data_IF_104569919677
#
_entry.id   IF_104569919677
#
_cell.length_a   1.000
_cell.length_b   1.000
_cell.length_c   1.000
_cell.angle_alpha   90.00
_cell.angle_beta   90.00
_cell.angle_gamma   90.00
#
_symmetry.space_group_name_H-M   'P 1'
#
loop_
_entity.id
_entity.type
_entity.pdbx_description
1 polymer ?
#
# COMPACT_ATOMS: atom_id res chain seq x y z
N UNK A 1 26.46 -5.11 -7.92
CA UNK A 1 26.44 -3.24 -8.35
C UNK A 1 25.33 -2.67 -7.17
N UNK A 2 26.20 -1.90 -6.35
CA UNK A 2 24.73 -0.66 -5.78
C UNK A 2 23.87 -0.76 -6.21
N UNK A 3 22.58 -0.76 -5.00
CA UNK A 3 21.20 -0.40 -5.33
C UNK A 3 21.01 0.82 -5.62
N UNK A 4 21.98 1.27 -6.78
CA UNK A 4 22.30 2.87 -7.14
C UNK A 4 20.95 3.39 -7.36
N UNK A 5 20.02 4.34 -6.74
CA UNK A 5 18.56 4.81 -7.19
C UNK A 5 17.49 4.16 -8.01
N UNK A 6 17.14 2.91 -7.23
CA UNK A 6 16.10 2.50 -7.79
C UNK A 6 14.65 2.96 -7.29
N UNK A 7 13.54 3.51 -8.47
CA UNK A 7 13.62 3.12 -9.99
C UNK A 7 14.21 4.62 -10.47
N UNK A 8 14.72 3.89 -11.33
CA UNK A 8 15.35 4.99 -12.41
C UNK A 8 14.66 6.50 -12.52
N UNK A 9 14.77 7.72 -13.12
CA UNK A 9 13.93 8.69 -13.41
C UNK A 9 12.74 8.45 -13.98
N UNK A 10 12.53 7.50 -14.72
CA UNK A 10 11.16 7.03 -15.44
C UNK A 10 10.65 5.95 -15.61
N UNK A 11 10.77 5.74 -13.79
CA UNK A 11 10.16 4.66 -12.85
C UNK A 11 10.66 3.39 -13.32
N UNK A 12 11.74 3.17 -13.86
CA UNK A 12 12.11 1.86 -13.89
C UNK A 12 12.60 0.80 -12.83
N UNK A 13 12.61 -0.52 -12.78
CA UNK A 13 13.98 -1.08 -11.64
C UNK A 13 14.18 -2.49 -12.55
N UNK A 14 15.18 -1.93 -13.31
CA UNK A 14 16.04 -2.25 -14.12
C UNK A 14 14.77 -2.70 -15.64
N UNK A 15 14.14 -3.45 -15.79
CA UNK A 15 13.39 -3.58 -17.47
C UNK A 15 11.68 -3.59 -16.90
N UNK A 16 11.93 -3.71 -15.39
CA UNK A 16 10.06 -3.28 -15.00
C UNK A 16 10.13 -1.93 -14.45
N UNK A 17 8.50 -1.83 -14.16
CA UNK A 17 8.28 -0.40 -14.17
C UNK A 17 7.34 0.33 -15.10
N UNK A 18 8.15 1.52 -14.62
CA UNK A 18 7.52 2.73 -15.98
C UNK A 18 6.08 3.46 -15.52
N UNK A 19 5.57 4.21 -16.33
CA UNK A 19 4.42 4.78 -16.43
C UNK A 19 3.99 4.06 -17.89
N UNK A 20 2.97 3.14 -17.65
CA UNK A 20 2.50 2.59 -18.53
C UNK A 20 0.58 3.30 -18.55
N UNK A 21 -0.11 4.39 -18.72
CA UNK A 21 -1.28 4.94 -18.41
C UNK A 21 -1.76 5.44 -19.44
N UNK A 22 -2.94 5.97 -19.96
CA UNK A 22 -2.90 6.71 -21.03
C UNK A 22 -3.07 8.21 -20.60
N UNK A 23 -2.50 9.22 -21.86
CA UNK A 23 -2.43 10.42 -21.76
C UNK A 23 -2.72 11.28 -20.39
N UNK A 24 -3.84 11.61 -20.60
CA UNK A 24 -4.52 11.91 -19.39
C UNK A 24 -4.27 11.68 -18.28
N UNK A 25 -3.65 10.86 -17.92
CA UNK A 25 -3.45 10.38 -15.99
C UNK A 25 -1.60 11.09 -16.29
N UNK A 26 -0.88 10.95 -17.07
CA UNK A 26 0.29 11.32 -17.24
C UNK A 26 0.90 12.60 -16.53
N UNK A 27 -0.06 13.77 -16.30
CA UNK A 27 0.12 14.71 -15.61
C UNK A 27 -0.10 14.69 -14.25
N UNK A 28 -1.11 14.29 -13.79
CA UNK A 28 -1.72 13.85 -12.86
C UNK A 28 -0.62 12.83 -11.77
N UNK A 29 0.11 11.69 -12.53
CA UNK A 29 0.95 11.10 -12.23
C UNK A 29 2.43 11.86 -11.72
N UNK A 30 2.63 12.82 -12.33
CA UNK A 30 3.78 13.85 -12.57
C UNK A 30 3.75 14.55 -11.04
N UNK A 31 2.43 15.05 -11.09
CA UNK A 31 2.32 16.43 -10.55
C UNK A 31 2.68 15.67 -8.44
N UNK A 32 1.73 14.03 -8.27
CA UNK A 32 2.02 12.96 -7.39
C UNK A 32 3.36 13.08 -7.47
N UNK A 33 4.17 12.32 -8.11
CA UNK A 33 5.34 12.51 -7.86
C UNK A 33 6.38 13.24 -7.77
N UNK A 34 6.02 14.66 -8.11
CA UNK A 34 6.69 16.02 -7.14
C UNK A 34 6.36 16.32 -5.82
N UNK A 35 5.08 15.67 -5.56
CA UNK A 35 4.51 15.91 -4.09
C UNK A 35 5.01 14.88 -3.16
N UNK A 36 5.01 14.24 -4.00
CA UNK A 36 5.96 12.72 -3.37
C UNK A 36 7.19 12.97 -2.87
N UNK A 37 8.18 13.41 -3.76
CA UNK A 37 9.30 13.56 -3.17
C UNK A 37 10.00 14.92 -2.71
N UNK A 38 8.77 15.88 -2.73
CA UNK A 38 8.92 16.90 -1.66
C UNK A 38 8.72 16.03 -0.09
N UNK A 39 6.86 15.71 -0.11
CA UNK A 39 7.19 15.19 1.20
C UNK A 39 7.60 14.03 1.84
N UNK A 40 8.66 12.90 1.20
CA UNK A 40 9.58 12.18 1.56
C UNK A 40 11.04 12.68 2.34
N UNK A 41 11.17 14.14 1.95
CA UNK A 41 12.47 15.28 2.13
C UNK A 41 12.02 16.39 3.20
N UNK A 42 10.73 16.02 3.57
CA UNK A 42 9.56 17.12 4.43
C UNK A 42 10.06 16.69 5.59
N UNK A 43 10.58 17.23 6.74
CA UNK A 43 11.02 16.47 7.97
C UNK A 43 9.53 16.79 9.16
N UNK A 44 8.64 17.60 8.76
CA UNK A 44 7.13 18.30 8.86
C UNK A 44 6.05 16.64 9.08
N UNK A 45 6.24 16.50 7.50
CA UNK A 45 5.35 15.35 6.98
C UNK A 45 5.83 13.95 7.34
N UNK A 46 7.30 13.75 7.87
CA UNK A 46 8.11 12.41 7.93
C UNK A 46 7.70 12.70 10.10
N UNK A 47 7.48 13.36 10.36
CA UNK A 47 6.97 13.48 12.15
C UNK A 47 5.73 13.65 12.14
N UNK A 48 4.54 14.12 11.32
CA UNK A 48 3.64 13.65 11.49
C UNK A 48 2.81 11.89 11.08
N UNK A 49 3.68 11.56 9.67
CA UNK A 49 3.30 10.48 9.63
C UNK A 49 3.44 9.30 10.86
N UNK A 50 4.76 9.41 11.31
CA UNK A 50 5.45 8.92 12.53
C UNK A 50 4.87 9.13 13.84
N UNK A 51 3.90 9.94 14.14
CA UNK A 51 3.05 10.18 15.05
C UNK A 51 2.18 9.51 14.73
N UNK A 52 1.31 9.76 13.40
CA UNK A 52 0.45 8.47 13.65
C UNK A 52 0.14 7.64 13.19
N UNK A 53 1.69 6.94 13.32
CA UNK A 53 2.05 5.36 12.61
C UNK A 53 2.19 4.86 14.03
N UNK A 54 2.54 5.95 15.38
CA UNK A 54 2.40 5.61 16.30
C UNK A 54 1.46 5.54 17.38
N UNK A 55 0.46 6.78 17.59
CA UNK A 55 -0.46 7.03 18.35
C UNK A 55 -1.54 6.63 17.66
N UNK A 56 -1.98 6.11 16.52
CA UNK A 56 -3.36 5.92 16.21
C UNK A 56 -3.23 4.44 15.09
N UNK A 57 -2.43 3.64 14.25
CA UNK A 57 -2.38 2.26 14.04
C UNK A 57 -1.44 1.80 14.99
N UNK A 58 -0.54 2.04 16.18
CA UNK A 58 -0.47 1.45 17.33
C UNK A 58 0.92 0.72 17.22
N UNK A 59 2.45 1.53 16.34
CA UNK A 59 3.12 1.05 15.83
C UNK A 59 4.56 1.32 17.08
N UNK A 60 5.28 0.32 17.19
CA UNK A 60 5.44 -0.57 16.49
C UNK A 60 4.70 -1.88 16.69
N UNK A 61 4.20 -2.73 15.40
CA UNK A 61 4.01 -3.67 15.67
C UNK A 61 4.84 -5.30 16.21
N UNK A 62 4.41 -5.84 17.58
CA UNK A 62 5.77 -7.08 18.08
C UNK A 62 5.88 -7.88 16.99
N UNK A 63 7.04 -7.75 16.99
CA UNK A 63 7.83 -9.14 16.42
C UNK A 63 6.99 -10.23 17.63
N UNK A 64 6.59 -11.72 17.16
CA UNK A 64 6.34 -12.52 18.21
C UNK A 64 7.00 -14.00 17.67
N UNK A 65 7.49 -14.63 18.29
CA UNK A 65 7.85 -16.39 18.53
C UNK A 65 6.43 -16.82 18.96
N UNK A 66 5.99 -16.79 17.05
CA UNK A 66 4.50 -17.66 17.23
C UNK A 66 4.88 -19.53 17.42
N UNK A 67 5.35 -19.97 18.72
CA UNK A 67 5.75 -21.22 19.07
C UNK A 67 4.57 -22.44 17.57
N UNK A 68 2.99 -21.80 18.24
CA UNK A 68 2.50 -22.87 17.30
C UNK A 68 2.02 -22.47 15.73
N UNK A 69 2.28 -21.34 15.86
CA UNK A 69 2.10 -20.74 14.27
C UNK A 69 3.34 -21.25 13.39
N UNK A 70 4.52 -21.80 14.20
CA UNK A 70 5.12 -22.00 13.24
C UNK A 70 4.69 -23.40 11.72
N UNK A 71 3.86 -24.14 12.68
CA UNK A 71 3.01 -24.49 11.87
C UNK A 71 2.42 -24.19 10.54
N UNK A 72 1.48 -22.93 10.93
CA UNK A 72 0.56 -22.45 9.38
C UNK A 72 0.18 -20.79 9.74
N UNK A 73 0.76 -19.84 8.77
CA UNK A 73 0.09 -18.73 8.42
C UNK A 73 0.37 -16.95 8.84
N UNK A 74 -0.19 -16.03 7.88
CA UNK A 74 -0.38 -14.35 8.56
C UNK A 74 -1.26 -13.34 7.30
N UNK A 75 -0.83 -11.69 7.72
CA UNK A 75 -1.77 -10.90 7.62
C UNK A 75 -1.41 -8.82 7.56
N UNK A 76 -2.06 -8.04 7.09
CA UNK A 76 -1.07 -6.66 6.89
C UNK A 76 -2.07 -5.00 6.43
N UNK A 77 -1.74 -4.04 7.25
CA UNK A 77 -2.53 -2.68 7.19
C UNK A 77 -1.47 -1.10 6.90
N UNK A 78 -0.58 -1.30 6.51
CA UNK A 78 0.19 0.44 6.87
C UNK A 78 -0.16 1.56 5.58
N UNK A 79 -0.25 0.79 4.63
CA UNK A 79 -0.68 1.69 2.70
C UNK A 79 -1.57 2.67 2.94
N UNK A 80 -2.61 2.57 3.56
CA UNK A 80 -3.67 3.65 3.35
C UNK A 80 -3.38 4.65 3.86
N UNK A 81 -2.67 4.73 5.29
CA UNK A 81 -2.60 6.09 6.26
C UNK A 81 -1.22 6.71 5.27
N UNK A 82 -0.34 6.32 4.74
CA UNK A 82 0.72 7.29 3.83
C UNK A 82 0.00 8.12 2.67
N UNK A 83 -0.56 7.61 2.17
CA UNK A 83 -1.47 7.84 0.68
C UNK A 83 -2.60 8.98 1.33
N UNK A 84 -2.96 8.88 2.35
CA UNK A 84 -4.36 9.68 2.25
C UNK A 84 -3.52 11.23 3.28
N UNK A 85 -2.31 11.05 3.37
CA UNK A 85 -1.76 12.29 4.00
C UNK A 85 -1.36 12.91 2.87
N UNK A 86 -1.15 12.11 1.86
CA UNK A 86 -0.56 12.65 0.02
C UNK A 86 -1.49 13.40 -0.17
N UNK A 87 -3.04 12.95 -0.24
CA UNK A 87 -4.18 13.00 -0.87
C UNK A 87 -4.76 14.81 0.33
N UNK A 88 -4.21 14.79 1.20
CA UNK A 88 -4.85 15.95 2.07
C UNK A 88 -3.90 16.98 1.22
N UNK A 89 -2.58 17.19 1.48
CA UNK A 89 -1.39 17.68 0.87
C UNK A 89 -1.49 18.30 -0.43
N UNK A 90 -2.06 17.67 -1.39
CA UNK A 90 -2.59 17.62 -2.86
C UNK A 90 -4.09 18.50 -2.28
N UNK A 91 -4.43 18.68 -1.79
CA UNK A 91 -5.52 19.72 -1.87
C UNK A 91 -7.38 18.46 -2.02
N UNK A 92 -6.73 17.26 -2.35
CA UNK A 92 -7.78 16.59 -2.84
C UNK A 92 -9.37 16.64 -1.79
N UNK A 93 -10.30 15.60 -1.91
CA UNK A 93 -11.45 16.02 -1.04
C UNK A 93 -12.06 14.13 -1.18
N UNK A 94 -11.52 13.68 -2.04
CA UNK A 94 -12.01 12.27 -2.25
C UNK A 94 -11.00 11.47 -2.80
N UNK A 95 -11.98 10.33 -1.95
CA UNK A 95 -10.51 8.87 -2.46
C UNK A 95 -11.02 8.14 -2.76
N UNK A 96 -10.76 7.01 -4.02
CA UNK A 96 -10.89 5.72 -4.25
C UNK A 96 -10.18 5.05 -3.85
N UNK A 97 -10.45 3.79 -3.83
CA UNK A 97 -9.41 2.38 -3.85
C UNK A 97 -10.33 1.26 -4.52
N UNK A 98 -9.84 0.12 -4.86
CA UNK A 98 -9.91 -0.94 -5.18
C UNK A 98 -9.56 -2.10 -4.29
N UNK A 99 -10.90 -3.07 -4.17
CA UNK A 99 -10.39 -3.98 -2.96
C UNK A 99 -10.60 -5.93 -3.24
N UNK A 100 -10.20 -7.03 -3.21
CA UNK A 100 -10.83 -8.20 -3.25
C UNK A 100 -11.00 -8.60 -1.85
N UNK A 101 -9.65 -9.26 -1.16
CA UNK A 101 -10.54 -10.05 0.13
C UNK A 101 -10.82 -8.91 0.95
N UNK A 102 -10.94 -7.47 1.16
CA UNK A 102 -11.60 -6.63 1.34
C UNK A 102 -10.66 -5.82 2.19
N UNK A 103 -9.74 -6.23 2.75
CA UNK A 103 -8.80 -5.59 4.01
C UNK A 103 -8.45 -4.35 3.58
N UNK A 104 -7.87 -3.97 2.11
CA UNK A 104 -7.49 -2.64 1.70
C UNK A 104 -8.65 -1.51 1.71
N UNK A 105 -9.60 -2.63 1.50
CA UNK A 105 -10.77 -1.57 1.28
C UNK A 105 -11.38 -0.92 2.94
N UNK A 106 -11.04 -1.78 3.46
CA UNK A 106 -11.58 -1.55 4.91
C UNK A 106 -10.35 -0.29 5.84
N UNK A 107 -9.36 -0.43 5.38
CA UNK A 107 -7.84 0.24 5.93
C UNK A 107 -8.22 1.77 5.33
N UNK A 108 -8.37 1.32 3.96
CA UNK A 108 -8.90 2.99 3.09
C UNK A 108 -10.34 3.41 3.88
N UNK A 109 -11.16 2.71 3.92
CA UNK A 109 -12.00 3.42 4.44
C UNK A 109 -11.96 3.85 5.81
N UNK A 110 -10.99 3.07 7.02
CA UNK A 110 -10.94 3.82 8.36
C UNK A 110 -9.74 5.18 7.97
N UNK A 111 -8.66 4.99 7.32
CA UNK A 111 -8.43 6.24 7.20
C UNK A 111 -9.29 7.78 7.05
N UNK A 112 -9.91 7.51 5.84
CA UNK A 112 -10.89 8.71 5.06
C UNK A 112 -11.59 8.95 6.18
N UNK A 113 -12.54 8.06 6.90
CA UNK A 113 -12.98 8.53 8.30
C UNK A 113 -12.72 9.25 8.93
N UNK A 114 -11.35 9.07 9.33
CA UNK A 114 -10.76 9.99 10.49
C UNK A 114 -9.92 11.22 9.76
N UNK A 115 -10.66 11.28 8.45
CA UNK A 115 -9.52 12.39 8.07
C UNK A 115 -10.64 13.38 7.45
N UNK A 116 -11.80 12.69 7.49
CA UNK A 116 -13.17 13.54 6.32
C UNK A 116 -13.70 13.42 5.05
N UNK A 117 -12.69 13.15 4.12
CA UNK A 117 -12.68 12.44 3.05
C UNK A 117 -14.10 11.71 2.83
N UNK A 118 -13.91 11.86 1.33
CA UNK A 118 -15.04 11.22 0.99
C UNK A 118 -14.53 9.89 0.38
N UNK A 119 -15.43 8.34 0.78
CA UNK A 119 -14.32 7.26 0.54
C UNK A 119 -15.25 6.45 -0.39
N UNK A 120 -14.60 5.99 -1.65
CA UNK A 120 -15.54 5.02 -3.00
C UNK A 120 -14.75 4.01 -3.03
N UNK A 121 -14.87 2.60 -2.21
CA UNK A 121 -13.92 1.71 -2.35
C UNK A 121 -14.95 0.85 -4.00
N UNK A 122 -14.20 0.61 -4.86
CA UNK A 122 -14.70 -0.58 -6.19
C UNK A 122 -14.00 -1.72 -5.42
N UNK A 123 -15.29 -3.13 -5.49
CA UNK A 123 -14.94 -4.41 -5.18
C UNK A 123 -15.47 -5.13 -6.30
N UNK A 124 -15.24 -6.24 -6.77
CA UNK A 124 -15.74 -7.12 -7.27
C UNK A 124 -16.89 -7.79 -7.10
N UNK A 125 -17.96 -8.28 -7.86
CA UNK A 125 -18.95 -8.34 -7.47
C UNK A 125 -18.80 -9.76 -6.76
N UNK A 126 -18.35 -10.83 -6.88
CA UNK A 126 -17.87 -12.25 -6.71
C UNK A 126 -17.28 -11.66 -5.43
N UNK A 127 -16.25 -11.11 -5.29
CA UNK A 127 -15.37 -10.78 -3.88
C UNK A 127 -16.27 -10.19 -3.34
N UNK A 128 -17.02 -9.54 -3.73
CA UNK A 128 -18.12 -8.41 -2.64
C UNK A 128 -19.19 -9.36 -1.76
N UNK A 129 -19.66 -10.76 -2.39
CA UNK A 129 -20.84 -11.29 -1.93
C UNK A 129 -19.73 -12.49 -0.79
N UNK A 130 -18.38 -12.96 -1.55
CA UNK A 130 -17.58 -13.70 -0.40
C UNK A 130 -17.28 -13.19 0.82
N UNK A 131 -16.97 -11.48 0.80
CA UNK A 131 -16.40 -11.00 2.14
C UNK A 131 -17.48 -10.01 2.68
N UNK A 132 -18.85 -10.22 2.35
CA UNK A 132 -19.84 -9.40 3.32
C UNK A 132 -19.66 -8.43 4.71
N UNK A 133 -18.95 -9.55 5.52
CA UNK A 133 -18.71 -8.84 6.67
C UNK A 133 -17.74 -7.57 6.26
N UNK A 134 -16.93 -7.48 5.63
CA UNK A 134 -15.86 -6.67 5.51
C UNK A 134 -16.44 -5.39 4.43
N UNK A 135 -17.38 -5.46 3.57
CA UNK A 135 -18.33 -4.75 3.09
C UNK A 135 -18.75 -4.07 3.86
N UNK A 136 -19.76 -4.63 5.24
CA UNK A 136 -20.23 -3.79 5.59
C UNK A 136 -19.53 -3.67 6.72
N UNK A 137 -18.31 -3.39 6.82
CA UNK A 137 -17.07 -2.64 7.79
C UNK A 137 -17.07 -1.36 7.17
N UNK A 138 -16.99 -1.19 5.78
CA UNK A 138 -16.01 -0.58 4.90
C UNK A 138 -17.66 0.75 5.30
N UNK A 139 -18.84 -0.06 4.59
CA UNK A 139 -20.05 0.84 4.87
C UNK A 139 -20.24 1.71 6.00
N UNK A 140 -20.11 1.02 7.24
CA UNK A 140 -19.95 1.41 8.56
C UNK A 140 -19.09 2.83 8.86
N UNK A 141 -18.16 2.26 8.19
CA UNK A 141 -17.01 3.81 8.13
C UNK A 141 -17.29 4.64 7.28
N UNK A 142 -18.31 5.06 6.98
CA UNK A 142 -18.97 5.89 5.64
C UNK A 142 -18.71 5.35 4.41
N UNK A 143 -17.90 4.84 3.77
CA UNK A 143 -17.60 4.31 2.80
C UNK A 143 -18.35 4.31 1.57
N UNK A 144 -18.61 4.46 0.56
CA UNK A 144 -19.23 3.77 -0.62
C UNK A 144 -18.82 3.04 -1.24
N UNK A 145 -19.43 1.10 -1.23
CA UNK A 145 -18.85 0.18 -1.73
C UNK A 145 -19.48 -0.19 -3.34
N UNK A 146 -18.87 0.07 -4.26
CA UNK A 146 -19.32 0.11 -5.62
C UNK A 146 -18.96 -1.84 -6.11
N UNK A 147 -19.91 -2.16 -6.48
CA UNK A 147 -19.67 -3.53 -7.34
C UNK A 147 -19.39 -3.46 -8.63
N UNK A 148 -18.50 -4.14 -8.76
CA UNK A 148 -17.75 -4.00 -10.13
C UNK A 148 -18.59 -5.80 -10.14
N UNK A 149 -19.09 -5.44 -11.84
CA UNK A 149 -20.47 -6.39 -12.30
C UNK A 149 -19.43 -7.28 -13.85
N UNK A 150 -18.55 -6.32 -14.52
CA UNK A 150 -17.53 -6.60 -15.64
C UNK A 150 -16.94 -7.57 -15.63
N UNK A 151 -16.69 -8.18 -16.57
CA UNK A 151 -15.72 -9.20 -17.00
C UNK A 151 -15.63 -10.41 -16.20
N UNK A 152 -14.72 -10.87 -15.39
CA UNK A 152 -14.99 -11.93 -14.41
C UNK A 152 -15.33 -11.46 -12.63
N UNK A 153 -15.66 -9.85 -12.57
CA UNK A 153 -16.07 -9.30 -11.64
C UNK A 153 -15.04 -9.71 -9.91
N UNK A 154 -13.72 -9.43 -10.32
CA UNK A 154 -12.91 -9.79 -9.15
C UNK A 154 -12.08 -8.39 -8.92
N UNK A 155 -11.18 -8.48 -8.40
CA UNK A 155 -9.77 -7.40 -8.20
C UNK A 155 -9.49 -6.62 -9.63
N UNK A 156 -9.54 -7.44 -10.37
CA UNK A 156 -8.63 -6.90 -11.28
C UNK A 156 -9.42 -6.04 -12.18
N UNK A 157 -10.43 -6.37 -12.39
CA UNK A 157 -11.71 -5.40 -12.66
C UNK A 157 -12.17 -4.13 -11.96
N UNK A 158 -12.06 -4.27 -10.64
CA UNK A 158 -12.37 -3.37 -9.22
C UNK A 158 -10.72 -2.10 -9.44
N UNK A 159 -9.59 -2.41 -10.31
CA UNK A 159 -8.75 -2.22 -10.55
C UNK A 159 -8.84 -1.16 -11.52
N UNK A 160 -9.69 -1.96 -13.02
CA UNK A 160 -9.59 -1.51 -13.92
C UNK A 160 -11.23 -0.33 -13.52
N UNK A 161 -11.68 0.16 -12.73
CA UNK A 161 -13.23 0.55 -12.88
C UNK A 161 -12.08 1.72 -11.45
N UNK A 162 -11.93 1.54 -10.77
CA UNK A 162 -11.16 2.60 -9.93
C UNK A 162 -10.48 3.43 -10.73
N UNK A 163 -9.24 3.20 -11.50
CA UNK A 163 -8.66 4.10 -12.71
C UNK A 163 -9.45 4.28 -14.14
N UNK A 164 -10.59 4.06 -14.27
CA UNK A 164 -11.81 4.90 -15.23
C UNK A 164 -12.11 6.15 -14.55
N UNK A 165 -12.36 5.83 -13.03
CA UNK A 165 -12.92 6.84 -12.30
C UNK A 165 -12.14 7.90 -11.43
N UNK A 166 -10.54 7.51 -11.35
CA UNK A 166 -10.00 8.22 -11.30
C UNK A 166 -9.62 9.08 -12.35
N UNK A 167 -9.52 8.63 -13.91
CA UNK A 167 -9.03 9.71 -14.80
C UNK A 167 -10.52 10.94 -15.24
N UNK A 168 -11.91 10.20 -14.63
CA UNK A 168 -12.87 11.09 -14.97
C UNK A 168 -12.93 12.33 -13.62
N UNK A 169 -12.37 11.77 -12.25
CA UNK A 169 -12.54 13.03 -11.66
C UNK A 169 -11.57 13.24 -10.48
N UNK A 170 -9.82 13.80 -11.68
CA UNK A 170 -8.78 13.53 -10.76
C UNK A 170 -8.01 14.66 -10.17
N UNK A 171 -8.91 15.70 -10.68
CA UNK A 171 -8.83 17.16 -10.07
C UNK A 171 -9.12 17.09 -8.57
N UNK A 172 -10.36 16.42 -8.28
CA UNK A 172 -10.71 16.54 -6.76
C UNK A 172 -10.42 15.21 -6.10
N UNK A 173 -10.13 14.05 -6.88
CA UNK A 173 -10.19 12.63 -6.40
C UNK A 173 -8.88 12.25 -6.55
N UNK A 174 -8.41 11.24 -5.12
CA UNK A 174 -7.16 10.56 -5.04
C UNK A 174 -6.79 9.52 -5.08
N UNK A 175 -6.35 8.66 -5.84
CA UNK A 175 -6.46 7.08 -6.25
C UNK A 175 -5.56 6.43 -4.81
N UNK A 176 -5.69 5.64 -4.05
CA UNK A 176 -4.90 4.99 -2.87
C UNK A 176 -4.76 3.43 -3.39
N UNK A 177 -3.55 3.33 -4.04
CA UNK A 177 -3.61 1.81 -4.82
C UNK A 177 -3.47 1.03 -3.72
N UNK A 178 -3.39 0.06 -3.65
CA UNK A 178 -3.79 -1.25 -2.36
C UNK A 178 -2.53 -2.02 -3.18
N UNK A 179 -1.55 -1.74 -3.58
CA UNK A 179 -0.21 -3.02 -3.69
C UNK A 179 0.77 -2.30 -4.26
N UNK A 180 2.11 -2.71 -4.56
CA UNK A 180 3.34 -2.11 -5.28
C UNK A 180 3.09 -2.49 -6.29
N UNK A 181 2.16 -1.94 -7.43
CA UNK A 181 2.03 -2.05 -8.57
C UNK A 181 1.58 -0.87 -9.40
N UNK A 182 0.68 -1.07 -10.46
CA UNK A 182 0.61 0.08 -10.91
C UNK A 182 2.01 1.03 -12.10
N UNK A 183 1.57 2.32 -12.32
CA UNK A 183 2.50 3.25 -13.14
C UNK A 183 3.28 3.58 -11.84
N UNK A 184 4.18 4.23 -11.92
CA UNK A 184 5.15 5.34 -11.28
C UNK A 184 4.28 6.42 -11.08
N UNK A 185 4.20 7.00 -9.64
CA UNK A 185 4.90 6.62 -8.50
C UNK A 185 4.95 5.79 -7.50
N UNK A 186 3.51 4.77 -7.93
CA UNK A 186 2.96 3.85 -7.11
C UNK A 186 3.61 2.62 -6.18
N UNK A 187 4.52 2.14 -7.31
CA UNK A 187 5.31 1.11 -6.57
C UNK A 187 6.27 1.33 -5.63
N UNK A 188 7.25 2.38 -6.08
CA UNK A 188 8.18 3.17 -5.24
C UNK A 188 7.27 3.86 -3.80
N UNK A 189 6.78 4.85 -3.92
CA UNK A 189 5.86 4.88 -2.96
C UNK A 189 5.38 4.03 -1.99
N UNK A 190 4.28 2.92 -2.54
CA UNK A 190 3.42 2.44 -1.56
C UNK A 190 4.77 1.24 -1.02
N UNK A 191 5.92 1.15 -1.46
CA UNK A 191 7.30 0.28 -1.19
C UNK A 191 7.66 1.08 -0.05
N UNK A 192 7.96 2.31 -0.09
CA UNK A 192 8.63 3.35 1.04
C UNK A 192 7.73 3.37 2.39
N UNK A 193 6.27 3.38 2.09
CA UNK A 193 5.24 3.54 2.85
C UNK A 193 5.33 2.13 4.31
N UNK A 194 5.43 0.95 3.44
CA UNK A 194 5.57 -0.55 4.26
C UNK A 194 6.91 -0.97 4.66
N UNK A 195 8.39 0.30 4.20
CA UNK A 195 9.27 -0.44 4.70
C UNK A 195 9.30 0.07 6.34
N UNK A 196 8.79 0.53 7.26
CA UNK A 196 8.94 0.47 8.46
C UNK A 196 9.02 -0.90 8.84
N UNK A 197 7.84 -1.71 8.16
CA UNK A 197 7.39 -3.47 8.47
C UNK A 197 9.35 -3.64 8.73
N UNK A 198 9.78 -4.03 7.44
CA UNK A 198 11.73 -4.56 7.90
C UNK A 198 12.14 -3.50 8.81
N UNK A 199 11.82 -2.57 8.92
CA UNK A 199 12.99 -1.58 9.55
C UNK A 199 12.77 -2.26 11.18
N UNK A 200 11.27 -1.74 11.49
CA UNK A 200 10.82 -2.37 12.95
C UNK A 200 11.53 -4.42 13.22
N UNK A 201 11.27 -5.07 12.21
CA UNK A 201 11.54 -6.27 12.18
C UNK A 201 12.94 -6.67 12.46
N UNK A 202 14.07 -5.77 11.68
CA UNK A 202 15.70 -5.47 11.95
C UNK A 202 15.28 -5.50 13.53
N UNK A 203 14.96 -4.50 13.92
CA UNK A 203 15.54 -3.46 15.02
C UNK A 203 14.82 -4.92 16.12
N UNK A 204 13.70 -5.60 15.78
CA UNK A 204 13.36 -6.19 17.09
C UNK A 204 13.49 -7.64 17.26
N UNK A 205 14.35 -8.39 15.93
CA UNK A 205 15.01 -10.05 15.68
C UNK A 205 16.60 -9.37 16.31
N UNK A 206 17.60 -8.04 15.77
CA UNK A 206 18.58 -7.76 16.70
C UNK A 206 18.60 -8.02 18.08
N UNK A 207 17.37 -7.22 18.53
CA UNK A 207 17.00 -7.10 19.65
C UNK A 207 16.55 -8.62 20.44
N UNK A 208 16.18 -9.25 19.95
CA UNK A 208 15.70 -10.47 20.78
C UNK A 208 16.43 -11.71 20.73
N UNK A 209 17.25 -11.74 19.49
CA UNK A 209 18.06 -12.95 18.80
C UNK A 209 19.50 -12.65 18.71
N UNK A 210 20.21 -11.50 18.82
CA UNK A 210 21.23 -10.64 19.01
C UNK A 210 21.69 -11.12 17.54
N UNK A 211 21.26 -11.28 16.42
CA UNK A 211 21.60 -11.85 15.16
C UNK A 211 20.48 -11.39 14.14
N UNK A 212 20.70 -10.99 12.61
CA UNK A 212 20.01 -11.41 11.83
C UNK A 212 19.53 -12.34 11.19
N UNK A 213 18.01 -12.68 11.07
CA UNK A 213 17.29 -13.44 10.45
C UNK A 213 17.96 -14.19 9.54
N UNK A 214 17.74 -15.46 9.34
CA UNK A 214 18.41 -16.63 8.53
C UNK A 214 17.34 -16.78 6.68
N UNK A 215 15.84 -16.47 7.16
CA UNK A 215 15.09 -16.27 5.58
C UNK A 215 13.79 -15.50 6.16
N UNK A 216 13.26 -14.63 5.85
CA UNK A 216 12.41 -13.60 5.15
C UNK A 216 11.30 -14.55 4.86
N UNK A 217 10.29 -14.93 4.58
CA UNK A 217 9.08 -14.63 4.18
C UNK A 217 7.38 -13.85 4.07
N UNK A 218 7.23 -13.77 2.94
CA UNK A 218 5.92 -12.90 2.56
C UNK A 218 5.36 -13.26 1.67
N UNK A 219 4.12 -13.02 1.45
CA UNK A 219 3.40 -13.29 0.51
C UNK A 219 3.22 -12.33 -0.43
N UNK A 220 3.15 -13.02 -1.54
CA UNK A 220 2.92 -12.35 -3.34
C UNK A 220 1.51 -12.46 -3.90
N UNK A 221 0.85 -10.98 -3.69
CA UNK A 221 -0.06 -10.75 -4.48
C UNK A 221 0.40 -9.45 -5.08
N UNK A 222 0.03 -8.10 -5.08
CA UNK A 222 1.03 -7.18 -5.52
C UNK A 222 2.12 -7.18 -5.12
N UNK A 223 2.61 -7.32 -3.82
CA UNK A 223 4.00 -7.51 -3.55
C UNK A 223 4.19 -6.37 -2.31
N UNK A 224 3.49 -5.39 -2.19
CA UNK A 224 3.20 -4.57 -0.79
C UNK A 224 4.27 -4.81 0.17
N UNK A 225 3.59 -5.76 1.26
CA UNK A 225 3.96 -6.34 2.48
C UNK A 225 5.37 -6.91 1.84
N UNK A 226 5.63 -7.87 1.25
CA UNK A 226 7.23 -8.43 0.60
C UNK A 226 8.06 -7.02 0.41
N UNK A 227 7.69 -6.54 0.01
CA UNK A 227 9.04 -5.44 -0.58
C UNK A 227 8.81 -4.43 1.00
N UNK A 228 8.00 -4.27 1.66
CA UNK A 228 7.90 -3.37 2.68
C UNK A 228 9.20 -4.17 3.86
N UNK A 229 9.00 -5.58 4.21
CA UNK A 229 9.41 -6.27 5.09
C UNK A 229 10.91 -6.65 4.43
N UNK A 230 11.11 -7.16 3.23
CA UNK A 230 12.61 -7.31 2.49
C UNK A 230 13.81 -6.08 1.97
N UNK A 231 12.59 -4.59 2.24
CA UNK A 231 13.44 -3.55 1.63
C UNK A 231 14.99 -3.12 2.32
N UNK A 232 14.28 -3.65 4.09
CA UNK A 232 15.81 -3.32 4.74
C UNK A 232 16.52 -4.04 4.78
N UNK A 233 16.34 -5.05 4.33
CA UNK A 233 17.88 -6.40 4.53
C UNK A 233 17.97 -6.61 3.11
N UNK A 234 18.03 -5.79 2.12
CA UNK A 234 18.42 -5.98 0.32
C UNK A 234 19.93 -5.77 0.62
N UNK A 235 20.54 -5.69 1.02
CA UNK A 235 22.00 -5.05 1.31
C UNK A 235 22.56 -6.49 2.39
N UNK A 236 21.97 -7.25 3.03
CA UNK A 236 22.18 -8.74 3.65
C UNK A 236 22.51 -9.85 3.33
N UNK A 237 23.94 -10.07 2.45
CA UNK A 237 24.16 -11.00 1.89
C UNK A 237 23.39 -12.21 2.54
N UNK A 238 23.25 -12.67 3.93
CA UNK A 238 23.27 -13.71 4.49
C UNK A 238 21.46 -14.06 4.50
N UNK A 239 20.88 -13.19 4.62
CA UNK A 239 19.23 -13.08 5.14
C UNK A 239 18.78 -13.39 3.27
N UNK A 240 18.39 -14.88 3.42
CA UNK A 240 17.64 -15.28 2.37
C UNK A 240 16.45 -14.70 2.33
N UNK A 241 15.44 -14.52 1.06
CA UNK A 241 13.86 -13.85 1.03
C UNK A 241 13.02 -14.62 0.33
N UNK A 242 12.15 -15.27 0.38
CA UNK A 242 10.92 -15.91 -0.06
C UNK A 242 9.50 -15.21 -0.66
N UNK A 243 9.27 -15.30 -1.54
CA UNK A 243 7.88 -14.63 -1.73
C UNK A 243 7.29 -15.88 -2.15
N UNK A 244 5.89 -15.58 -1.55
CA UNK A 244 5.18 -16.83 -1.60
C UNK A 244 3.94 -16.71 -2.32
N UNK A 245 3.38 -16.95 -3.60
CA UNK A 245 2.42 -16.70 -4.31
C UNK A 245 1.33 -17.72 -4.13
N UNK A 246 0.16 -17.34 -4.48
CA UNK A 246 -0.67 -18.07 -4.46
C UNK A 246 -1.17 -19.31 -5.75
#
# INVERSE_FOLDING_TARGET
MALAQLPDATGHFGKFGGMFVPETLIAPLQELTVAYDEARRDPAFQAQLDDLLHNYVGRPTPLYFAERWTEKLGGEINNALGQILLAKRLGKTRIIAETGAGQHGVATATVCARFGMECVVYMGAVDMERQALNVARMRLMGAEVRAVTAGQATLKEAVNEAMRDWVATVDHTHYILGSALGSHPFPMMVRDFHRVIGVEARQQVLEKEGRLPDLLVACVGGGSNAMGLFHPFLNDESVRMVGVEA
#
